data_IF_262071175799
#
_entry.id   IF_262071175799
#
_cell.length_a   1.000
_cell.length_b   1.000
_cell.length_c   1.000
_cell.angle_alpha   90.00
_cell.angle_beta   90.00
_cell.angle_gamma   90.00
#
_symmetry.space_group_name_H-M   'P 1'
#
loop_
_entity.id
_entity.type
_entity.pdbx_description
1 polymer ?
#
# COMPACT_ATOMS: atom_id res chain seq x y z
N UNK A 1 -33.45 6.49 12.02
CA UNK A 1 -33.69 6.72 10.63
C UNK A 1 -33.09 7.64 9.68
N UNK A 2 -31.78 7.96 10.24
CA UNK A 2 -30.67 8.00 8.95
C UNK A 2 -29.89 6.97 8.46
N UNK A 3 -29.70 6.22 9.30
CA UNK A 3 -29.04 4.72 8.96
C UNK A 3 -29.89 4.19 7.92
N UNK A 4 -31.05 4.15 8.14
CA UNK A 4 -31.71 3.03 6.86
C UNK A 4 -31.78 3.96 5.56
N UNK A 5 -32.41 4.87 5.25
CA UNK A 5 -31.81 6.11 4.73
C UNK A 5 -30.28 6.19 3.71
N UNK A 6 -28.97 6.50 4.38
CA UNK A 6 -28.18 6.35 3.97
C UNK A 6 -28.04 4.85 3.16
N UNK A 7 -28.44 3.54 3.98
CA UNK A 7 -28.02 2.34 3.48
C UNK A 7 -28.82 2.20 2.07
N UNK A 8 -30.47 2.69 2.23
CA UNK A 8 -31.02 2.79 0.91
C UNK A 8 -30.63 3.31 -0.34
N UNK A 9 -30.12 4.64 -0.45
CA UNK A 9 -29.42 5.25 -1.54
C UNK A 9 -27.89 4.51 -1.68
N UNK A 10 -27.23 4.47 -0.62
CA UNK A 10 -26.38 3.76 -1.35
C UNK A 10 -26.70 2.15 -1.71
N UNK A 11 -27.44 1.43 -1.57
CA UNK A 11 -27.93 -0.02 -2.44
C UNK A 11 -28.72 0.63 -3.66
N UNK A 12 -29.04 2.01 -4.04
CA UNK A 12 -29.75 1.65 -5.04
C UNK A 12 -29.01 3.02 -5.97
N UNK A 13 -27.98 3.20 -5.32
CA UNK A 13 -26.56 4.28 -6.23
C UNK A 13 -25.67 4.03 -6.55
N UNK A 14 -24.06 4.11 -5.44
CA UNK A 14 -23.46 3.72 -5.35
C UNK A 14 -23.17 2.10 -5.76
N UNK A 15 -23.91 1.07 -4.99
CA UNK A 15 -23.70 -0.34 -5.07
C UNK A 15 -23.99 -1.03 -6.41
N UNK A 16 -24.86 -0.24 -7.14
CA UNK A 16 -25.54 -0.52 -8.54
C UNK A 16 -24.74 0.18 -9.82
N UNK A 17 -23.87 1.01 -9.49
CA UNK A 17 -22.92 1.54 -10.44
C UNK A 17 -23.52 2.63 -11.18
N UNK A 18 -24.93 3.02 -10.10
CA UNK A 18 -25.84 4.34 -10.71
C UNK A 18 -25.41 5.56 -10.27
N UNK A 19 -24.00 5.98 -10.79
CA UNK A 19 -23.05 7.06 -10.35
C UNK A 19 -23.71 8.29 -10.54
N UNK A 20 -24.38 8.70 -11.66
CA UNK A 20 -24.97 9.84 -12.23
C UNK A 20 -25.98 9.98 -10.69
N UNK A 21 -26.78 9.48 -10.50
CA UNK A 21 -28.06 9.32 -9.41
C UNK A 21 -27.36 9.38 -8.03
N UNK A 22 -26.30 9.13 -8.35
CA UNK A 22 -25.67 8.99 -6.39
C UNK A 22 -25.52 10.53 -6.19
N UNK A 23 -26.06 11.00 -4.59
CA UNK A 23 -26.45 12.00 -4.32
C UNK A 23 -23.93 12.42 -3.31
N UNK A 24 -24.34 13.44 -3.26
CA UNK A 24 -22.96 13.63 -3.20
C UNK A 24 -22.64 13.81 -1.07
N UNK A 25 -21.62 13.49 -0.58
CA UNK A 25 -21.58 12.91 0.75
C UNK A 25 -21.20 14.76 0.98
N UNK A 26 -21.34 15.26 2.03
CA UNK A 26 -20.29 16.50 2.67
C UNK A 26 -19.83 16.17 3.64
N UNK A 27 -18.62 15.73 4.40
CA UNK A 27 -18.40 15.63 5.11
C UNK A 27 -18.18 17.44 6.24
N UNK A 28 -18.35 16.75 7.13
CA UNK A 28 -18.51 18.24 8.62
C UNK A 28 -17.90 17.57 9.63
N UNK A 29 -17.23 18.64 10.20
CA UNK A 29 -16.34 18.32 11.35
C UNK A 29 -16.66 19.30 12.89
N UNK A 30 -17.12 18.58 13.76
CA UNK A 30 -17.73 19.71 14.81
C UNK A 30 -16.77 19.66 15.78
N UNK A 31 -15.47 20.20 15.44
CA UNK A 31 -14.47 20.25 17.05
C UNK A 31 -15.05 21.36 18.26
N UNK A 32 -15.97 22.25 17.97
CA UNK A 32 -16.67 22.93 19.42
C UNK A 32 -18.01 22.94 18.80
N UNK A 33 -18.86 22.95 20.31
CA UNK A 33 -20.35 23.51 19.79
C UNK A 33 -20.55 24.72 18.93
N UNK A 34 -21.17 25.11 18.22
CA UNK A 34 -21.61 25.85 17.12
C UNK A 34 -21.00 26.21 15.79
N UNK A 35 -19.72 25.41 15.73
CA UNK A 35 -18.69 25.79 14.61
C UNK A 35 -18.67 24.37 13.88
N UNK A 36 -18.64 24.59 12.45
CA UNK A 36 -18.58 23.22 11.93
C UNK A 36 -17.45 23.34 10.70
N UNK A 37 -16.69 22.46 10.40
CA UNK A 37 -15.83 22.74 9.35
C UNK A 37 -15.54 21.77 8.31
N UNK A 38 -16.18 22.51 7.04
CA UNK A 38 -16.14 21.30 6.20
C UNK A 38 -14.81 20.69 5.78
N UNK A 39 -14.66 19.73 5.39
CA UNK A 39 -13.90 18.50 5.23
C UNK A 39 -13.07 18.33 4.08
N UNK A 40 -14.69 18.45 2.93
CA UNK A 40 -14.65 17.59 1.93
C UNK A 40 -15.89 17.04 1.35
N UNK A 41 -15.93 16.96 0.07
CA UNK A 41 -16.54 16.11 -0.80
C UNK A 41 -16.20 14.53 -1.19
N UNK A 42 -17.21 13.92 -0.32
CA UNK A 42 -17.34 12.27 -0.48
C UNK A 42 -17.92 11.54 -1.32
N UNK A 43 -17.58 10.57 -1.71
CA UNK A 43 -18.44 9.53 -1.88
C UNK A 43 -18.67 8.55 -1.28
N UNK A 44 -19.66 7.80 -0.95
CA UNK A 44 -19.53 6.14 -0.03
C UNK A 44 -18.71 5.03 -1.39
N UNK A 45 -17.44 4.95 -0.16
CA UNK A 45 -17.00 3.53 -0.82
C UNK A 45 -17.30 2.16 -1.04
N UNK A 46 -17.15 1.80 1.19
CA UNK A 46 -18.07 0.65 0.96
C UNK A 46 -18.96 0.85 1.92
N UNK A 47 -19.39 -0.42 2.38
CA UNK A 47 -20.89 -0.26 3.44
C UNK A 47 -20.23 -1.60 4.32
N UNK A 48 -19.75 -1.34 5.77
CA UNK A 48 -19.84 -2.83 6.46
C UNK A 48 -20.92 -2.70 7.60
N UNK A 49 -21.71 -3.78 8.49
CA UNK A 49 -22.43 -3.95 9.05
C UNK A 49 -21.83 -4.61 10.52
N UNK A 50 -21.50 -4.11 11.32
CA UNK A 50 -21.24 -4.02 12.66
C UNK A 50 -22.38 -4.77 13.73
N UNK A 51 -21.98 -5.62 14.23
CA UNK A 51 -23.14 -5.96 15.64
C UNK A 51 -22.41 -5.79 16.93
N UNK A 52 -23.13 -4.81 17.59
CA UNK A 52 -22.43 -4.65 19.07
C UNK A 52 -23.73 -4.93 19.72
N UNK A 53 -23.35 -5.70 21.35
CA UNK A 53 -24.34 -6.28 21.86
C UNK A 53 -24.00 -5.49 23.23
N UNK A 54 -25.33 -4.70 23.73
CA UNK A 54 -25.20 -3.28 24.40
C UNK A 54 -26.73 -4.15 25.29
N UNK A 55 -26.23 -4.44 26.82
CA UNK A 55 -26.88 -4.93 27.72
C UNK A 55 -27.98 -6.24 27.13
N UNK A 56 -27.18 -7.11 26.47
CA UNK A 56 -28.06 -8.01 26.17
C UNK A 56 -29.02 -8.08 25.14
N UNK A 57 -29.22 -6.73 24.33
CA UNK A 57 -29.64 -6.64 22.85
C UNK A 57 -28.36 -6.54 21.69
N UNK A 58 -28.91 -7.35 20.89
CA UNK A 58 -27.90 -7.23 19.79
C UNK A 58 -28.15 -5.72 18.95
N UNK A 59 -27.84 -4.79 18.56
CA UNK A 59 -27.80 -3.49 18.05
C UNK A 59 -27.01 -3.62 16.71
N UNK A 60 -27.53 -3.71 15.57
CA UNK A 60 -27.11 -3.18 13.87
C UNK A 60 -26.60 -1.91 13.89
N UNK A 61 -25.41 -1.73 13.51
CA UNK A 61 -24.63 -0.40 13.39
C UNK A 61 -24.24 -0.55 12.05
N UNK A 62 -23.89 0.26 11.20
CA UNK A 62 -23.85 0.41 9.74
C UNK A 62 -21.97 1.67 10.20
N UNK A 63 -21.30 0.93 9.21
CA UNK A 63 -20.34 1.57 9.02
C UNK A 63 -20.04 1.97 7.57
N UNK A 64 -20.03 3.11 7.44
CA UNK A 64 -19.51 3.65 5.38
C UNK A 64 -18.06 4.07 5.80
N UNK A 65 -17.45 3.47 4.48
CA UNK A 65 -16.26 4.18 4.39
C UNK A 65 -16.83 5.00 3.12
N UNK A 66 -16.16 6.30 3.18
CA UNK A 66 -16.20 7.33 2.63
C UNK A 66 -14.39 7.65 1.77
N UNK A 67 -14.43 8.11 0.24
CA UNK A 67 -13.46 8.54 -0.48
C UNK A 67 -13.78 9.90 -0.46
N UNK A 68 -13.06 10.70 -0.07
CA UNK A 68 -12.58 12.23 -0.01
C UNK A 68 -12.14 12.61 -1.78
N UNK A 69 -12.79 13.53 -1.96
CA UNK A 69 -13.00 13.73 -3.58
C UNK A 69 -12.10 15.28 -3.73
N UNK A 70 -10.53 14.47 -4.67
CA UNK A 70 -9.68 15.80 -4.77
C UNK A 70 -10.15 17.16 -5.39
N UNK A 71 -10.59 17.92 -4.45
CA UNK A 71 -11.11 19.37 -4.82
C UNK A 71 -10.94 20.22 -3.57
N UNK A 72 -10.55 21.27 -3.56
CA UNK A 72 -10.57 22.49 -2.95
C UNK A 72 -11.65 23.08 -2.12
N UNK A 73 -12.62 22.86 -3.18
CA UNK A 73 -13.83 23.81 -2.95
C UNK A 73 -15.30 23.02 -3.61
N UNK A 74 -16.37 23.29 -3.61
CA UNK A 74 -17.39 22.54 -3.68
C UNK A 74 -18.13 24.02 -4.38
N UNK A 75 -19.23 23.71 -5.33
CA UNK A 75 -20.39 25.00 -5.84
C UNK A 75 -21.64 24.73 -5.00
N UNK A 76 -22.07 25.45 -4.23
CA UNK A 76 -22.96 25.22 -3.71
C UNK A 76 -24.38 25.06 -4.55
N UNK A 77 -24.05 26.12 -5.72
CA UNK A 77 -24.95 26.32 -6.67
C UNK A 77 -25.34 24.50 -7.67
N UNK A 78 -24.33 24.04 -7.39
CA UNK A 78 -24.14 22.65 -8.31
C UNK A 78 -24.86 21.47 -7.00
N UNK A 79 -24.74 21.39 -5.85
CA UNK A 79 -25.26 21.16 -4.99
C UNK A 79 -26.42 21.19 -4.63
N UNK A 80 -27.28 22.62 -4.85
CA UNK A 80 -28.41 22.62 -4.64
C UNK A 80 -29.05 22.66 -5.97
N UNK A 81 -28.75 22.53 -7.42
CA UNK A 81 -29.09 21.95 -8.29
C UNK A 81 -29.45 20.30 -8.33
N UNK A 82 -28.59 19.64 -8.08
CA UNK A 82 -28.28 18.03 -7.83
C UNK A 82 -29.70 17.85 -6.62
N UNK A 83 -29.57 18.58 -5.75
CA UNK A 83 -30.41 17.89 -4.85
C UNK A 83 -32.23 18.09 -5.16
N UNK A 84 -32.11 19.48 -6.02
CA UNK A 84 -33.45 20.05 -6.29
C UNK A 84 -34.30 19.11 -7.40
N UNK A 85 -33.74 19.26 -8.37
CA UNK A 85 -33.74 18.93 -9.70
C UNK A 85 -33.18 16.98 -10.38
N UNK A 86 -31.99 16.61 -9.60
CA UNK A 86 -31.49 15.55 -10.17
C UNK A 86 -30.48 15.64 -11.34
N UNK A 87 -30.16 17.08 -11.36
CA UNK A 87 -29.58 17.20 -12.86
C UNK A 87 -27.75 17.52 -12.22
N UNK A 88 -27.12 16.59 -12.70
CA UNK A 88 -25.29 16.90 -12.17
C UNK A 88 -24.95 17.47 -13.39
N UNK A 89 -24.73 18.81 -13.21
CA UNK A 89 -24.23 19.53 -14.24
C UNK A 89 -23.34 20.82 -13.74
N UNK A 90 -22.19 20.77 -13.66
CA UNK A 90 -21.54 21.77 -13.22
C UNK A 90 -20.87 21.67 -11.68
N UNK A 91 -20.79 20.36 -11.35
CA UNK A 91 -20.12 19.79 -10.51
C UNK A 91 -18.34 20.13 -10.53
N UNK A 92 -17.72 19.76 -9.56
CA UNK A 92 -16.41 19.55 -9.22
C UNK A 92 -15.45 19.10 -10.91
N UNK A 93 -14.28 19.19 -11.16
CA UNK A 93 -14.17 18.20 -12.18
C UNK A 93 -13.40 16.35 -11.81
N UNK A 94 -13.50 16.38 -10.41
CA UNK A 94 -13.17 15.10 -9.54
C UNK A 94 -14.33 14.16 -9.93
N UNK A 95 -15.60 15.01 -9.37
CA UNK A 95 -16.77 14.04 -9.55
C UNK A 95 -17.45 13.77 -10.72
N UNK A 96 -17.38 14.90 -11.87
CA UNK A 96 -17.99 14.59 -13.05
C UNK A 96 -16.93 13.27 -13.85
N UNK A 97 -15.44 13.09 -13.41
CA UNK A 97 -14.56 11.81 -13.43
C UNK A 97 -15.04 11.13 -13.03
N UNK A 98 -15.36 11.08 -11.68
CA UNK A 98 -15.91 10.03 -11.00
C UNK A 98 -17.45 9.06 -11.67
N UNK A 99 -18.34 9.76 -12.27
CA UNK A 99 -19.94 9.49 -12.53
C UNK A 99 -19.22 9.06 -13.85
N UNK A 100 -18.03 9.50 -14.61
CA UNK A 100 -17.60 8.99 -15.87
C UNK A 100 -16.57 7.39 -16.07
N UNK A 101 -16.00 7.39 -15.26
CA UNK A 101 -14.74 6.62 -15.25
C UNK A 101 -14.85 5.16 -14.14
N UNK A 102 -16.09 5.91 -12.89
CA UNK A 102 -15.88 4.89 -11.61
C UNK A 102 -14.68 4.80 -10.93
N UNK A 103 -13.90 5.71 -11.41
CA UNK A 103 -12.33 5.81 -10.36
C UNK A 103 -12.61 6.53 -9.61
N UNK A 104 -12.54 6.03 -8.20
CA UNK A 104 -12.42 7.01 -7.07
C UNK A 104 -10.45 7.54 -7.14
N UNK A 105 -10.26 8.60 -7.81
CA UNK A 105 -9.04 9.37 -7.41
C UNK A 105 -9.42 9.94 -6.51
N UNK A 106 -8.99 8.96 -4.95
CA UNK A 106 -8.79 9.02 -3.63
C UNK A 106 -7.72 10.37 -3.69
N UNK A 107 -8.22 11.50 -3.08
CA UNK A 107 -8.35 12.55 -2.31
C UNK A 107 -6.36 12.50 -2.20
N UNK A 108 -5.65 13.11 -2.22
CA UNK A 108 -4.66 12.61 -2.50
C UNK A 108 -3.16 12.64 -1.05
N UNK A 109 -3.92 12.35 -0.28
CA UNK A 109 -2.70 11.67 0.96
C UNK A 109 -1.24 10.93 0.13
N UNK A 110 -1.43 10.33 -0.99
CA UNK A 110 -0.15 10.00 -1.77
C UNK A 110 0.65 11.18 -1.91
N UNK A 111 0.46 12.20 -2.59
CA UNK A 111 1.56 13.59 -2.68
C UNK A 111 2.41 13.09 -1.67
N UNK A 112 1.94 12.99 -0.37
CA UNK A 112 3.30 12.83 0.83
C UNK A 112 3.81 11.44 1.16
N UNK A 113 3.58 10.60 0.00
CA UNK A 113 4.47 8.92 -0.21
C UNK A 113 5.24 9.01 -1.30
N UNK A 114 5.33 10.13 -1.87
CA UNK A 114 6.28 10.09 -2.99
C UNK A 114 7.52 10.72 -2.55
N UNK A 115 8.60 9.83 -2.33
CA UNK A 115 9.99 10.12 -1.72
C UNK A 115 11.37 10.94 -2.04
N UNK A 116 11.80 11.96 -1.54
CA UNK A 116 13.07 12.01 -2.68
C UNK A 116 14.29 11.15 -2.38
N UNK A 117 15.31 11.28 -3.53
CA UNK A 117 16.14 10.66 -3.58
C UNK A 117 17.25 10.50 -2.83
N UNK A 118 16.91 11.83 -1.89
CA UNK A 118 17.87 11.87 -0.45
C UNK A 118 17.16 11.02 0.44
N UNK A 119 15.94 10.84 0.36
CA UNK A 119 15.13 10.38 1.39
C UNK A 119 15.23 8.71 1.34
N UNK A 120 15.43 8.36 0.25
CA UNK A 120 15.52 6.53 0.13
C UNK A 120 16.87 6.13 -0.42
N UNK A 121 18.08 7.13 -0.26
CA UNK A 121 19.28 6.66 -0.45
C UNK A 121 20.06 6.82 1.41
N UNK A 122 20.76 5.76 2.02
CA UNK A 122 21.51 6.16 3.21
C UNK A 122 22.65 6.92 3.46
N UNK A 123 22.80 7.58 4.08
CA UNK A 123 23.33 8.46 4.39
C UNK A 123 24.19 8.16 5.80
N UNK A 124 25.31 8.84 6.27
CA UNK A 124 25.94 8.40 7.36
C UNK A 124 26.67 6.79 7.68
N UNK A 125 26.16 6.33 8.75
CA UNK A 125 26.54 4.63 8.97
C UNK A 125 26.06 3.97 8.43
N UNK A 126 24.50 4.20 7.55
CA UNK A 126 23.65 3.19 7.24
C UNK A 126 24.60 3.43 5.36
N UNK A 127 25.08 4.75 4.84
CA UNK A 127 25.60 4.50 4.09
C UNK A 127 26.98 3.84 4.03
N UNK A 128 27.55 3.92 5.20
CA UNK A 128 28.86 2.18 5.46
C UNK A 128 28.29 1.07 5.34
N UNK A 129 27.21 1.05 6.07
CA UNK A 129 26.67 -0.67 6.05
C UNK A 129 26.52 -0.83 4.42
N UNK A 130 25.52 -0.10 3.30
CA UNK A 130 24.99 0.06 2.44
C UNK A 130 26.69 -0.32 1.44
N UNK A 131 27.33 0.00 1.83
CA UNK A 131 28.63 -0.05 0.94
C UNK A 131 29.54 -1.16 1.60
N UNK A 132 29.65 -2.09 2.79
CA UNK A 132 29.89 -3.31 3.12
C UNK A 132 28.93 -4.06 2.75
N UNK A 133 27.75 -4.05 2.43
CA UNK A 133 26.40 -5.20 1.72
C UNK A 133 27.05 -5.59 0.65
N UNK A 134 27.37 -4.45 -0.44
CA UNK A 134 27.04 -4.22 -1.40
C UNK A 134 29.06 -4.77 -1.69
N UNK A 135 30.10 -4.49 -1.10
CA UNK A 135 31.36 -5.26 -0.83
C UNK A 135 31.11 -6.59 -1.03
N UNK A 136 30.75 -7.14 0.09
CA UNK A 136 30.76 -8.53 0.81
C UNK A 136 30.05 -9.50 -0.48
N UNK A 137 29.05 -8.79 -0.82
CA UNK A 137 27.99 -9.43 -1.63
C UNK A 137 28.44 -9.73 -3.06
N UNK A 138 29.51 -8.91 -3.36
CA UNK A 138 29.81 -8.65 -4.93
C UNK A 138 30.02 -9.78 -5.89
N UNK A 139 30.18 -9.62 -6.86
CA UNK A 139 30.38 -10.58 -8.18
C UNK A 139 31.34 -11.95 -7.71
N UNK A 140 31.10 -13.12 -7.64
CA UNK A 140 29.85 -13.36 -8.83
C UNK A 140 28.39 -13.43 -8.41
N UNK A 141 27.48 -13.52 -8.79
CA UNK A 141 26.23 -13.87 -8.36
C UNK A 141 25.45 -12.48 -7.62
N UNK A 142 25.69 -11.51 -7.66
CA UNK A 142 25.47 -10.37 -6.51
C UNK A 142 24.05 -10.05 -6.93
N UNK A 143 23.22 -10.32 -7.03
CA UNK A 143 22.26 -10.34 -7.85
C UNK A 143 21.73 -11.23 -6.69
N UNK A 144 21.19 -12.75 -6.49
CA UNK A 144 20.83 -14.28 -5.67
C UNK A 144 21.70 -13.98 -4.33
N UNK A 145 22.95 -13.51 -4.31
CA UNK A 145 23.35 -13.02 -2.90
C UNK A 145 22.19 -12.29 -1.66
N UNK A 146 22.10 -11.25 -3.07
CA UNK A 146 21.31 -10.17 -1.99
C UNK A 146 19.76 -11.07 -2.03
N UNK A 147 19.14 -11.81 -3.12
CA UNK A 147 18.16 -12.21 -2.49
C UNK A 147 18.34 -13.47 -1.54
N UNK A 148 18.80 -14.09 -1.02
CA UNK A 148 19.46 -14.63 -0.45
C UNK A 148 19.25 -13.61 1.37
N UNK A 149 19.94 -12.62 1.33
CA UNK A 149 20.35 -12.18 2.40
C UNK A 149 18.85 -11.43 2.75
N UNK A 150 17.89 -10.79 1.53
CA UNK A 150 16.73 -10.18 1.84
C UNK A 150 15.86 -11.69 2.40
N UNK A 151 16.09 -12.59 2.04
CA UNK A 151 15.08 -14.11 2.48
C UNK A 151 15.92 -14.32 3.86
N UNK A 152 16.63 -14.16 4.65
CA UNK A 152 17.37 -13.61 6.09
C UNK A 152 16.82 -12.77 6.67
N UNK A 153 16.27 -11.68 6.17
CA UNK A 153 16.22 -10.66 7.12
C UNK A 153 14.64 -10.51 7.04
N UNK A 154 13.78 -11.84 6.01
CA UNK A 154 12.54 -11.90 6.13
C UNK A 154 12.09 -13.09 6.86
N UNK A 155 12.71 -13.81 7.18
CA UNK A 155 12.29 -15.01 7.98
C UNK A 155 12.61 -14.65 9.85
N UNK A 156 14.17 -13.73 9.77
CA UNK A 156 13.64 -12.93 11.10
C UNK A 156 13.12 -12.10 11.51
N UNK A 157 11.88 -11.75 10.95
CA UNK A 157 10.94 -11.34 11.33
C UNK A 157 9.68 -12.07 11.19
N UNK A 158 8.33 -11.52 12.99
CA UNK A 158 7.88 -12.44 13.27
C UNK A 158 6.65 -12.40 12.12
N UNK A 159 5.93 -11.60 11.64
CA UNK A 159 5.05 -11.32 10.59
C UNK A 159 5.39 -12.07 9.06
N UNK A 160 6.43 -12.81 8.89
CA UNK A 160 6.81 -13.31 7.92
C UNK A 160 6.87 -14.78 7.94
N UNK A 161 5.95 -15.20 7.03
CA UNK A 161 6.27 -17.20 7.27
C UNK A 161 6.55 -17.58 5.76
N UNK A 162 6.52 -19.04 5.52
CA UNK A 162 6.84 -19.49 4.11
C UNK A 162 7.84 -18.75 3.24
N UNK A 163 8.49 -18.00 3.66
CA UNK A 163 9.61 -17.24 2.99
C UNK A 163 10.76 -18.25 2.14
N UNK A 164 9.85 -18.32 0.68
CA UNK A 164 10.95 -19.01 -0.26
C UNK A 164 12.03 -18.13 -1.28
N UNK A 165 12.78 -18.91 -2.03
CA UNK A 165 13.51 -18.42 -3.40
C UNK A 165 12.83 -18.61 -4.17
N UNK A 166 12.72 -18.00 -5.66
CA UNK A 166 12.00 -18.92 -6.48
C UNK A 166 13.07 -19.49 -7.42
N UNK A 167 12.94 -20.31 -8.11
CA UNK A 167 14.33 -20.98 -9.07
C UNK A 167 14.41 -20.34 -10.47
N UNK A 168 15.99 -20.30 -10.36
CA UNK A 168 16.54 -18.87 -11.52
C UNK A 168 16.33 -19.32 -13.09
N UNK A 169 15.40 -20.30 -13.51
CA UNK A 169 14.84 -20.52 -14.84
C UNK A 169 13.36 -20.42 -14.55
N UNK A 170 12.71 -19.52 -15.84
CA UNK A 170 11.21 -19.59 -15.41
C UNK A 170 10.87 -18.44 -14.17
N UNK A 171 11.74 -17.75 -13.53
CA UNK A 171 11.09 -17.23 -12.48
C UNK A 171 10.20 -15.87 -12.77
N UNK A 172 10.02 -15.40 -14.12
CA UNK A 172 9.38 -14.55 -14.56
C UNK A 172 9.31 -13.28 -13.75
N UNK A 173 10.76 -13.12 -13.49
CA UNK A 173 10.72 -11.59 -12.33
C UNK A 173 10.45 -11.86 -11.22
N UNK A 174 10.30 -12.82 -10.31
CA UNK A 174 9.52 -12.52 -8.87
C UNK A 174 10.70 -14.17 -8.20
N UNK A 175 11.65 -13.12 -7.36
CA UNK A 175 12.79 -13.71 -6.62
C UNK A 175 12.07 -14.08 -5.75
N UNK A 176 11.31 -13.73 -4.87
CA UNK A 176 11.21 -14.35 -3.46
C UNK A 176 9.10 -14.19 -3.57
N UNK A 177 9.23 -15.52 -2.66
CA UNK A 177 7.37 -16.10 -2.32
C UNK A 177 7.06 -15.98 -0.49
N UNK A 178 6.29 -16.09 -0.10
CA UNK A 178 5.71 -16.32 0.83
C UNK A 178 4.74 -16.13 1.59
N UNK A 179 4.23 -15.30 2.83
CA UNK A 179 3.06 -15.06 3.52
C UNK A 179 3.49 -14.00 4.63
N UNK A 180 2.54 -13.02 4.54
CA UNK A 180 2.72 -11.96 5.60
C UNK A 180 1.50 -12.42 6.44
N UNK A 181 1.47 -12.51 7.82
CA UNK A 181 0.79 -13.01 8.98
C UNK A 181 0.21 -11.32 9.36
N UNK A 182 -1.16 -11.17 8.91
CA UNK A 182 -1.53 -9.59 9.49
C UNK A 182 -1.91 -9.66 10.93
N UNK A 183 -2.09 -10.70 11.50
CA UNK A 183 -2.30 -10.61 13.06
C UNK A 183 -1.44 -11.93 13.60
N UNK A 184 -0.76 -11.36 14.75
CA UNK A 184 -0.27 -12.21 15.79
C UNK A 184 -0.36 -12.99 16.64
N UNK A 185 -2.05 -13.25 16.57
CA UNK A 185 -2.32 -13.47 17.88
C UNK A 185 -3.66 -14.35 17.69
N UNK A 186 -3.67 -15.69 17.75
CA UNK A 186 -4.90 -16.90 17.16
C UNK A 186 -5.93 -16.44 17.38
N UNK A 187 -6.15 -15.53 18.86
CA UNK A 187 -7.67 -15.12 19.12
C UNK A 187 -8.86 -15.34 17.96
N UNK A 188 -8.16 -14.74 16.84
CA UNK A 188 -9.47 -14.93 15.80
C UNK A 188 -9.05 -16.51 15.54
N UNK A 189 -9.76 -17.58 15.40
CA UNK A 189 -10.28 -18.55 15.13
C UNK A 189 -10.19 -19.03 13.64
N UNK A 190 -10.05 -20.21 13.00
CA UNK A 190 -10.18 -20.38 11.40
C UNK A 190 -10.16 -19.83 10.88
N UNK A 191 -10.03 -18.65 10.56
CA UNK A 191 -9.96 -17.71 9.49
C UNK A 191 -8.08 -17.51 8.98
N UNK A 192 -7.64 -17.90 7.81
CA UNK A 192 -6.71 -17.62 7.11
C UNK A 192 -6.46 -16.31 7.09
N UNK A 193 -5.31 -15.26 8.28
CA UNK A 193 -5.68 -14.61 8.22
C UNK A 193 -4.23 -13.23 7.36
N UNK A 194 -3.56 -14.48 6.63
CA UNK A 194 -2.34 -14.81 5.89
C UNK A 194 -2.70 -13.75 4.36
N UNK A 195 -1.77 -13.49 4.23
CA UNK A 195 -1.70 -13.08 2.89
C UNK A 195 -0.24 -13.40 2.05
N UNK A 196 -0.25 -14.19 0.37
CA UNK A 196 0.74 -14.24 0.27
C UNK A 196 1.20 -13.02 -0.43
N UNK A 197 2.63 -13.12 -0.63
CA UNK A 197 2.88 -11.87 -1.24
C UNK A 197 4.18 -12.72 -2.38
N UNK A 198 4.32 -11.91 -3.29
CA UNK A 198 5.70 -12.25 -4.58
C UNK A 198 6.55 -10.93 -4.72
N UNK A 199 7.74 -11.06 -3.89
CA UNK A 199 8.72 -10.24 -4.41
C UNK A 199 9.78 -9.83 -5.24
N UNK A 200 10.07 -8.74 -5.61
CA UNK A 200 11.63 -8.68 -6.41
C UNK A 200 13.12 -7.91 -5.84
N UNK A 201 13.85 -8.38 -6.05
CA UNK A 201 15.39 -7.73 -5.13
C UNK A 201 16.15 -7.18 -6.28
N UNK A 202 16.66 -6.45 -6.21
CA UNK A 202 17.58 -5.36 -7.37
C UNK A 202 18.95 -5.11 -6.38
N UNK A 203 19.97 -6.02 -6.99
CA UNK A 203 21.26 -5.17 -6.35
C UNK A 203 22.07 -4.30 -7.44
N UNK A 204 21.57 -3.25 -7.82
CA UNK A 204 22.42 -2.27 -8.99
C UNK A 204 22.25 -0.58 -7.89
N UNK A 205 22.83 -0.24 -9.02
CA UNK A 205 23.35 1.37 -8.67
C UNK A 205 22.10 2.56 -9.24
N UNK A 206 22.03 1.96 -10.19
CA UNK A 206 21.10 2.88 -10.85
C UNK A 206 19.76 3.26 -9.96
N UNK A 207 18.85 3.92 -11.28
CA UNK A 207 17.71 3.86 -10.56
C UNK A 207 16.52 3.12 -10.92
N UNK A 208 15.43 2.81 -10.13
CA UNK A 208 14.33 1.67 -10.33
C UNK A 208 13.05 2.48 -11.15
N UNK A 209 12.79 2.14 -12.38
CA UNK A 209 11.32 2.76 -13.20
C UNK A 209 10.36 2.23 -12.92
N UNK A 210 9.54 2.61 -13.34
CA UNK A 210 7.80 1.89 -13.52
C UNK A 210 7.93 0.60 -14.26
N UNK A 211 8.87 0.62 -15.31
CA UNK A 211 8.89 -0.53 -16.28
C UNK A 211 9.03 -2.03 -15.41
N UNK A 212 9.68 -2.33 -14.16
CA UNK A 212 10.26 -3.30 -13.61
C UNK A 212 8.72 -3.56 -12.15
N UNK A 213 8.62 -2.12 -11.69
CA UNK A 213 7.35 -2.22 -11.12
C UNK A 213 5.90 -2.90 -12.15
N UNK A 214 5.75 -2.81 -13.03
CA UNK A 214 4.66 -3.23 -13.71
C UNK A 214 4.82 -4.27 -14.03
N UNK A 215 6.16 -4.75 -14.41
CA UNK A 215 6.37 -6.43 -14.09
C UNK A 215 6.16 -6.95 -13.29
N UNK A 216 6.67 -6.52 -11.63
CA UNK A 216 5.93 -7.39 -10.71
C UNK A 216 4.97 -7.26 -10.04
N UNK A 217 4.05 -5.83 -10.82
CA UNK A 217 2.79 -6.12 -10.23
C UNK A 217 1.82 -7.28 -11.12
N UNK A 218 1.90 -7.23 -12.42
CA UNK A 218 1.03 -8.11 -13.32
C UNK A 218 1.68 -9.62 -13.06
N UNK A 219 2.48 -9.92 -11.68
CA UNK A 219 2.68 -11.09 -11.52
C UNK A 219 2.02 -11.18 -9.99
N UNK A 220 1.52 -10.20 -9.34
CA UNK A 220 0.87 -10.04 -7.89
C UNK A 220 -0.69 -10.85 -8.79
N UNK A 221 -1.10 -11.30 -8.12
CA UNK A 221 -2.68 -12.20 -8.32
C UNK A 221 -3.70 -11.49 -7.44
N UNK A 222 -4.67 -11.34 -7.48
CA UNK A 222 -5.80 -10.83 -6.26
C UNK A 222 -6.01 -11.37 -5.35
N UNK A 223 -5.54 -10.54 -4.13
CA UNK A 223 -5.46 -10.70 -2.97
C UNK A 223 -4.35 -11.07 -2.69
N UNK A 224 -2.57 -11.00 -3.31
CA UNK A 224 -1.80 -11.05 -2.82
C UNK A 224 -0.60 -9.35 -2.60
N UNK A 225 -0.15 -9.27 -2.32
CA UNK A 225 0.87 -8.02 -2.25
C UNK A 225 2.34 -8.10 -3.01
N UNK A 226 2.77 -7.34 -3.85
CA UNK A 226 4.06 -7.16 -4.19
C UNK A 226 5.13 -6.45 -3.03
N UNK A 227 5.94 -7.17 -3.44
CA UNK A 227 7.27 -6.58 -2.39
C UNK A 227 8.29 -6.20 -3.28
N UNK A 228 9.09 -4.83 -3.65
CA UNK A 228 10.54 -4.60 -4.26
C UNK A 228 11.36 -3.89 -3.41
N UNK A 229 12.23 -4.59 -3.33
CA UNK A 229 13.31 -4.35 -2.47
C UNK A 229 14.68 -4.23 -3.50
N UNK A 230 15.20 -3.56 -3.38
CA UNK A 230 16.73 -2.52 -3.84
C UNK A 230 17.47 -1.76 -3.29
N UNK A 231 18.81 -1.87 -3.27
CA UNK A 231 20.52 -1.25 -2.82
C UNK A 231 20.18 0.17 -3.60
N UNK A 232 19.31 0.87 -4.43
CA UNK A 232 19.42 1.89 -4.87
C UNK A 232 17.97 2.62 -4.51
N UNK A 233 17.05 3.45 -5.72
CA UNK A 233 15.84 4.32 -5.41
C UNK A 233 14.95 4.45 -6.20
N UNK A 234 13.87 4.41 -5.97
CA UNK A 234 13.13 4.83 -7.52
C UNK A 234 12.74 5.95 -7.70
N UNK A 235 12.21 6.16 -9.56
CA UNK A 235 12.06 7.70 -10.09
C UNK A 235 10.90 8.24 -8.90
N UNK A 236 10.64 9.46 -9.38
CA UNK A 236 9.51 9.99 -8.64
C UNK A 236 8.49 9.36 -10.23
N UNK A 237 8.30 9.29 -11.15
CA UNK A 237 7.41 8.51 -12.11
C UNK A 237 7.20 7.25 -11.31
N UNK A 238 8.27 6.18 -11.24
CA UNK A 238 7.94 5.12 -10.80
C UNK A 238 6.96 4.86 -9.72
N UNK A 239 7.17 5.73 -8.59
CA UNK A 239 6.24 5.93 -7.21
C UNK A 239 4.82 6.20 -7.72
N UNK A 240 4.70 7.68 -8.66
CA UNK A 240 3.37 8.20 -8.86
C UNK A 240 3.06 6.96 -9.69
N UNK A 241 3.17 5.51 -10.69
CA UNK A 241 2.80 5.02 -11.13
C UNK A 241 2.74 4.17 -10.45
N UNK A 242 3.38 3.72 -9.67
CA UNK A 242 3.04 2.62 -8.08
C UNK A 242 1.82 3.22 -7.55
N UNK A 243 1.47 4.45 -7.26
CA UNK A 243 0.50 4.88 -6.19
C UNK A 243 -0.57 4.81 -6.89
N UNK A 244 -0.72 4.77 -7.99
CA UNK A 244 -1.86 4.89 -9.05
C UNK A 244 -2.50 3.77 -9.35
N UNK A 245 -1.78 2.36 -9.74
CA UNK A 245 -1.88 1.89 -10.54
C UNK A 245 -1.24 0.17 -9.54
N UNK A 246 -0.43 -0.05 -8.78
CA UNK A 246 -0.02 -0.99 -8.51
C UNK A 246 0.27 -1.26 -6.65
N UNK A 247 0.02 -2.27 -6.48
CA UNK A 247 -0.50 -2.88 -4.84
C UNK A 247 1.37 -3.42 -4.52
N UNK A 248 2.42 -2.65 -5.34
CA UNK A 248 3.30 -3.01 -4.73
C UNK A 248 4.10 -1.98 -3.60
N UNK A 249 4.64 -2.52 -2.53
CA UNK A 249 5.27 -1.96 -1.34
C UNK A 249 6.79 -2.00 -1.69
N UNK A 250 7.27 -0.47 -1.85
CA UNK A 250 8.94 -0.64 -2.59
C UNK A 250 9.69 -0.04 -1.18
N UNK A 251 10.85 -1.15 -0.88
CA UNK A 251 11.79 -0.63 0.05
C UNK A 251 13.17 -0.18 -1.17
N UNK A 252 13.39 0.91 -0.43
CA UNK A 252 14.78 1.69 -1.22
C UNK A 252 15.83 1.15 -0.25
N UNK A 253 17.41 1.68 -0.60
CA UNK A 253 18.35 1.24 -0.21
C UNK A 253 18.49 1.83 1.04
N UNK A 254 17.57 2.90 1.67
CA UNK A 254 18.07 3.30 2.94
C UNK A 254 16.51 2.12 3.78
N UNK A 255 15.70 1.80 3.18
CA UNK A 255 14.66 1.08 3.89
C UNK A 255 15.51 -0.39 4.14
N UNK A 256 16.05 -0.77 2.98
CA UNK A 256 17.09 -2.25 3.26
C UNK A 256 18.00 -1.92 4.54
N UNK A 257 18.81 -1.18 4.67
CA UNK A 257 20.22 -0.77 5.54
C UNK A 257 19.24 -0.41 6.87
N UNK A 258 18.08 -0.02 7.17
CA UNK A 258 17.44 0.22 7.97
C UNK A 258 17.10 -1.22 8.93
N UNK A 259 16.31 -1.88 7.89
CA UNK A 259 16.07 -3.26 8.36
C UNK A 259 16.98 -3.98 8.93
N UNK A 260 17.80 -4.03 7.86
CA UNK A 260 19.43 -4.85 8.50
C UNK A 260 19.90 -4.42 9.51
N UNK A 261 20.13 -3.23 9.95
CA UNK A 261 20.72 -2.72 10.90
C UNK A 261 19.97 -2.52 12.36
N UNK A 262 18.80 -2.86 12.20
CA UNK A 262 17.02 -3.88 13.56
C UNK A 262 17.16 -5.33 13.46
N UNK A 263 18.49 -5.68 12.60
CA UNK A 263 18.07 -7.31 12.47
C UNK A 263 19.69 -7.74 13.38
N UNK A 264 19.53 -9.49 13.07
CA UNK A 264 20.66 -9.65 13.89
C UNK A 264 21.54 -10.08 13.02
N UNK A 265 21.14 -10.16 11.56
CA UNK A 265 22.20 -10.19 10.30
C UNK A 265 23.33 -9.12 10.72
N UNK A 266 23.57 -8.27 11.31
CA UNK A 266 24.39 -7.24 11.16
C UNK A 266 25.21 -6.85 12.75
N UNK A 267 26.78 -7.15 12.32
CA UNK A 267 27.15 -6.49 13.67
C UNK A 267 27.74 -5.28 13.88
N UNK A 268 26.89 -4.39 14.16
CA UNK A 268 26.97 -2.48 14.05
C UNK A 268 26.12 -2.11 12.73
N UNK A 269 27.44 -1.68 12.42
CA UNK A 269 27.24 -1.09 10.54
C UNK A 269 27.72 -1.95 9.79
N UNK A 270 27.96 -3.29 9.82
CA UNK A 270 27.99 -4.10 9.01
C UNK A 270 27.89 -5.30 8.96
N UNK A 271 27.55 -5.67 7.61
CA UNK A 271 27.10 -7.33 7.03
C UNK A 271 27.79 -8.52 8.60
N UNK A 272 27.78 -8.91 9.02
CA UNK A 272 28.30 -10.22 9.95
C UNK A 272 28.66 -11.05 9.02
N UNK A 273 29.94 -12.10 9.30
CA UNK A 273 30.98 -12.37 8.55
C UNK A 273 29.96 -13.99 8.80
N UNK A 274 29.57 -14.54 9.81
CA UNK A 274 29.00 -15.79 9.29
C UNK A 274 27.40 -15.80 8.79
N UNK A 275 27.02 -14.54 8.50
CA UNK A 275 25.65 -14.90 7.17
C UNK A 275 26.29 -14.64 5.99
N UNK A 276 27.48 -13.63 5.80
CA UNK A 276 28.38 -14.31 4.32
C UNK A 276 28.47 -15.51 4.32
N UNK A 277 29.21 -16.18 5.26
CA UNK A 277 29.33 -17.73 4.88
C UNK A 277 28.46 -18.13 4.42
N UNK A 278 26.98 -18.25 5.29
CA UNK A 278 25.58 -18.77 4.97
C UNK A 278 25.21 -18.47 3.53
N UNK A 279 25.37 -17.31 3.43
CA UNK A 279 25.33 -16.74 2.11
C UNK A 279 25.61 -17.37 0.82
N UNK A 280 27.06 -17.73 1.53
CA UNK A 280 27.68 -18.78 0.11
C UNK A 280 27.34 -19.72 0.24
N UNK A 281 27.00 -21.05 1.23
CA UNK A 281 26.93 -22.02 1.23
C UNK A 281 25.74 -22.40 0.52
N UNK A 282 24.33 -21.66 0.81
CA UNK A 282 22.95 -21.72 -0.26
C UNK A 282 23.30 -21.13 -1.49
N UNK A 283 24.24 -20.73 -2.25
CA UNK A 283 24.69 -20.56 -3.37
C UNK A 283 25.57 -22.29 -4.09
N UNK A 284 25.77 -23.20 -3.34
CA UNK A 284 27.06 -24.32 -3.37
C UNK A 284 25.78 -25.55 -3.27
#
# INVERSE_FOLDING_TARGET
MGNLWVKTDYCHTYAQDNRSDAPPVLLFEMPESGKVTFKGLCILNDLRVERHKDEGKTVVNYLFDLAVLDTDSVSLEWIHRKARTGIDAGGPEVWDKWVEDGRVRRYSIWKDNIRTISSQQPTGRYQELLEDVRRKLDNPSKGKKLEILVKFLMEGMENFSEVELTPSTGDRGVDLTGRIELFTDPMLGEVDTRIDFKAQVKNRGDSISGVELSRLASRVDDGEIGLFFTTSHYTRQAQEENLSTYPVRLFSGMDLVEMLAQSDLTDGYRLSDSVVTEIQKSLS
#
